data_IF_969609508699
#
_entry.id   IF_969609508699
#
_cell.length_a   1.000
_cell.length_b   1.000
_cell.length_c   1.000
_cell.angle_alpha   90.00
_cell.angle_beta   90.00
_cell.angle_gamma   90.00
#
_symmetry.space_group_name_H-M   'P 1'
#
loop_
_entity.id
_entity.type
_entity.pdbx_description
1 polymer ?
#
# COMPACT_ATOMS: atom_id res chain seq x y z
N UNK A 1 22.07 -9.18 -6.77
CA UNK A 1 22.72 -8.30 -7.58
C UNK A 1 24.36 -8.10 -7.48
N UNK A 2 24.93 -8.24 -6.36
CA UNK A 2 26.12 -7.50 -6.54
C UNK A 2 27.45 -8.56 -7.35
N UNK A 3 27.11 -9.80 -6.87
CA UNK A 3 27.85 -10.93 -8.29
C UNK A 3 27.75 -10.52 -9.35
N UNK A 4 25.99 -9.65 -9.83
CA UNK A 4 26.44 -8.96 -10.99
C UNK A 4 27.22 -7.81 -11.24
N UNK A 5 27.10 -6.98 -10.29
CA UNK A 5 28.08 -5.70 -10.33
C UNK A 5 29.34 -6.04 -10.80
N UNK A 6 29.53 -7.25 -9.73
CA UNK A 6 31.16 -7.42 -9.31
C UNK A 6 31.49 -7.98 -10.75
N UNK A 7 30.76 -8.34 -11.87
CA UNK A 7 31.15 -8.62 -13.45
C UNK A 7 31.35 -7.45 -13.80
N UNK A 8 31.58 -5.98 -13.80
CA UNK A 8 31.57 -4.89 -14.59
C UNK A 8 30.91 -4.82 -15.64
N UNK A 9 29.68 -4.94 -15.92
CA UNK A 9 28.89 -5.08 -16.54
C UNK A 9 28.16 -3.68 -17.20
N UNK A 10 29.07 -4.30 -19.04
CA UNK A 10 29.18 -2.55 -19.90
C UNK A 10 27.35 -1.96 -19.80
N UNK A 11 26.53 -2.86 -19.58
CA UNK A 11 25.03 -3.13 -20.44
C UNK A 11 23.91 -3.10 -19.16
N UNK A 12 23.59 -2.98 -18.90
CA UNK A 12 21.98 -3.08 -18.06
C UNK A 12 21.49 -2.61 -18.18
N UNK A 13 19.53 -3.66 -18.20
CA UNK A 13 18.41 -3.36 -18.45
C UNK A 13 17.79 -3.36 -16.99
N UNK A 14 17.24 -2.47 -17.19
CA UNK A 14 16.16 -2.18 -15.85
C UNK A 14 14.95 -2.72 -16.03
N UNK A 15 13.83 -2.50 -14.83
CA UNK A 15 12.53 -2.32 -15.16
C UNK A 15 11.64 -2.86 -15.78
N UNK A 16 11.69 -4.62 -16.19
CA UNK A 16 11.19 -4.92 -17.48
C UNK A 16 11.80 -4.93 -18.70
N UNK A 17 12.90 -4.06 -18.95
CA UNK A 17 13.31 -3.72 -19.54
C UNK A 17 13.23 -2.12 -20.05
N UNK A 18 12.95 -1.39 -19.34
CA UNK A 18 12.21 0.13 -20.03
C UNK A 18 13.11 0.83 -19.59
N UNK A 19 14.44 0.67 -19.53
CA UNK A 19 15.26 1.18 -18.78
C UNK A 19 16.93 0.55 -19.42
N UNK A 20 17.60 1.11 -20.15
CA UNK A 20 18.74 0.75 -20.59
C UNK A 20 19.67 1.78 -19.80
N UNK A 21 21.40 1.15 -19.62
CA UNK A 21 22.12 2.33 -18.94
C UNK A 21 23.37 1.62 -19.46
N UNK A 22 24.65 1.94 -20.12
CA UNK A 22 25.43 1.97 -20.23
C UNK A 22 26.28 2.06 -19.64
N UNK A 23 27.90 1.48 -19.71
CA UNK A 23 29.44 2.20 -19.03
C UNK A 23 29.31 2.50 -17.50
N UNK A 24 29.91 3.52 -17.46
CA UNK A 24 29.96 4.11 -16.10
C UNK A 24 28.41 4.39 -15.41
N UNK A 25 27.32 4.50 -16.28
CA UNK A 25 26.00 4.48 -15.61
C UNK A 25 25.09 3.28 -15.30
N UNK A 26 25.52 2.81 -15.87
CA UNK A 26 25.44 0.79 -15.83
C UNK A 26 25.98 0.71 -14.63
N UNK A 27 26.91 0.83 -14.11
CA UNK A 27 27.80 0.66 -12.45
C UNK A 27 26.55 1.37 -11.60
N UNK A 28 26.58 2.86 -12.02
CA UNK A 28 25.94 3.70 -11.05
C UNK A 28 24.40 3.43 -10.93
N UNK A 29 23.86 2.63 -11.79
CA UNK A 29 22.47 2.21 -11.79
C UNK A 29 22.36 0.54 -11.12
N UNK A 30 23.24 -0.49 -10.73
CA UNK A 30 22.99 -1.28 -10.38
C UNK A 30 23.70 -0.64 -8.35
N UNK A 31 24.61 -0.28 -8.37
CA UNK A 31 25.53 0.69 -7.12
C UNK A 31 24.11 1.22 -6.31
N UNK A 32 22.89 2.16 -6.46
CA UNK A 32 21.75 2.45 -6.25
C UNK A 32 20.57 1.74 -5.68
N UNK A 33 20.42 0.73 -6.69
CA UNK A 33 19.46 -0.36 -6.46
C UNK A 33 20.30 -1.26 -5.36
N UNK A 34 21.34 -1.47 -5.26
CA UNK A 34 21.72 -2.48 -4.57
C UNK A 34 21.44 -1.78 -2.74
N UNK A 35 22.10 -0.53 -3.28
CA UNK A 35 22.22 0.41 -1.71
C UNK A 35 20.72 0.80 -1.70
N UNK A 36 20.05 0.93 -2.23
CA UNK A 36 18.82 1.43 -2.12
C UNK A 36 17.79 -0.02 -1.41
N UNK A 37 18.03 -1.17 -1.40
CA UNK A 37 17.80 -2.63 -1.28
C UNK A 37 18.12 -3.03 0.57
N UNK A 38 19.46 -2.85 0.11
CA UNK A 38 20.13 -3.22 1.55
C UNK A 38 19.15 -1.93 2.62
N UNK A 39 19.92 -0.95 2.64
CA UNK A 39 19.16 -0.13 3.25
C UNK A 39 18.07 -0.21 3.78
N UNK A 40 16.99 -0.48 2.81
CA UNK A 40 15.38 -0.71 2.81
C UNK A 40 14.96 -1.78 3.84
N UNK A 41 15.45 -3.35 3.36
CA UNK A 41 15.73 -4.28 4.42
C UNK A 41 16.45 -4.25 5.55
N UNK A 42 17.80 -3.46 6.17
CA UNK A 42 18.12 -3.62 7.25
C UNK A 42 17.43 -2.43 8.22
N UNK A 43 16.61 -1.11 7.80
CA UNK A 43 15.82 -0.71 8.37
C UNK A 43 14.71 -1.60 8.84
N UNK A 44 14.46 -2.56 8.02
CA UNK A 44 13.40 -3.25 8.62
C UNK A 44 13.34 -4.37 9.39
N UNK A 45 14.42 -4.61 9.18
CA UNK A 45 15.17 -6.08 9.78
C UNK A 45 15.22 -5.46 11.28
N UNK A 46 15.90 -3.88 11.20
CA UNK A 46 16.39 -3.23 12.80
C UNK A 46 14.75 -3.06 13.65
N UNK A 47 13.80 -2.63 12.51
CA UNK A 47 12.64 -2.43 13.63
C UNK A 47 11.75 -3.58 13.73
N UNK A 48 12.02 -4.38 13.51
CA UNK A 48 11.98 -5.74 13.67
C UNK A 48 12.38 -5.89 14.91
N UNK A 49 13.19 -5.87 15.55
CA UNK A 49 14.43 -6.58 16.60
C UNK A 49 14.40 -5.68 17.27
N UNK A 50 13.48 -3.80 17.08
CA UNK A 50 13.13 -2.99 18.19
C UNK A 50 11.47 -3.44 18.31
N UNK A 51 10.85 -4.29 17.82
CA UNK A 51 9.58 -4.66 18.70
C UNK A 51 8.70 -3.61 18.02
N UNK A 52 9.39 -3.03 17.10
CA UNK A 52 8.20 -2.02 16.04
C UNK A 52 7.22 -2.63 15.84
N UNK A 53 5.62 -2.19 15.92
CA UNK A 53 4.94 -2.69 15.35
C UNK A 53 4.52 -2.23 13.71
N UNK A 54 4.01 -2.92 12.52
CA UNK A 54 3.92 -3.57 11.24
C UNK A 54 3.41 -2.06 10.28
N UNK A 55 2.43 -1.35 11.36
CA UNK A 55 1.43 -0.39 11.27
C UNK A 55 2.18 0.52 11.06
N UNK A 56 3.18 0.77 12.01
CA UNK A 56 3.96 1.87 12.07
C UNK A 56 5.25 2.05 11.22
N UNK A 57 5.77 0.56 10.99
CA UNK A 57 7.03 0.37 10.32
C UNK A 57 6.95 0.96 8.78
N UNK A 58 5.74 0.47 8.38
CA UNK A 58 5.25 1.41 6.88
C UNK A 58 5.68 2.70 7.00
N UNK A 59 5.69 3.57 7.35
CA UNK A 59 5.39 5.24 7.70
C UNK A 59 6.85 5.22 8.02
N UNK A 60 8.21 4.60 8.80
CA UNK A 60 8.93 5.17 9.73
C UNK A 60 10.24 4.28 8.54
N UNK A 61 10.00 3.61 7.46
CA UNK A 61 11.19 3.06 6.69
C UNK A 61 11.11 4.03 5.56
N UNK A 62 12.02 4.49 5.05
CA UNK A 62 12.50 5.43 3.95
C UNK A 62 13.89 5.13 3.12
N UNK A 63 13.57 5.33 1.83
CA UNK A 63 14.99 5.48 0.78
C UNK A 63 15.99 6.83 1.99
N UNK A 64 17.03 6.49 1.63
CA UNK A 64 18.23 7.31 2.01
C UNK A 64 18.28 8.71 1.61
N UNK A 65 17.91 9.65 1.91
CA UNK A 65 17.84 11.04 1.16
C UNK A 65 19.06 11.19 -0.32
N UNK A 66 19.73 10.78 0.07
CA UNK A 66 20.72 10.81 -1.13
C UNK A 66 20.70 10.18 -1.98
N UNK A 67 19.64 8.79 -2.18
CA UNK A 67 18.82 8.27 -3.19
C UNK A 67 17.57 8.71 -3.49
N UNK A 68 16.76 9.52 -2.76
CA UNK A 68 15.30 10.10 -3.31
C UNK A 68 15.25 10.77 -4.54
N UNK A 69 16.43 11.28 -4.59
CA UNK A 69 16.13 11.64 -6.43
C UNK A 69 17.15 11.09 -7.06
N UNK A 70 17.41 9.83 -7.14
CA UNK A 70 18.26 8.59 -8.30
C UNK A 70 17.86 9.29 -9.42
N UNK A 71 18.34 9.37 -10.55
CA UNK A 71 17.55 9.09 -11.32
C UNK A 71 17.37 7.33 -11.93
N UNK A 72 18.14 6.72 -11.25
CA UNK A 72 18.53 4.95 -11.29
C UNK A 72 16.82 4.13 -10.66
N UNK A 73 16.46 5.39 -9.29
CA UNK A 73 15.37 4.67 -8.90
C UNK A 73 14.10 5.22 -9.10
N UNK A 74 13.79 5.08 -10.00
CA UNK A 74 12.15 5.56 -10.33
C UNK A 74 11.27 4.97 -9.65
N UNK A 75 10.22 5.14 -9.06
CA UNK A 75 9.48 4.64 -8.35
C UNK A 75 8.11 4.92 -8.88
N UNK A 76 7.76 4.12 -9.81
CA UNK A 76 6.76 3.78 -10.48
C UNK A 76 5.92 2.66 -10.96
N UNK A 77 6.46 1.53 -10.70
CA UNK A 77 6.05 0.00 -10.08
C UNK A 77 5.68 -0.32 -8.84
N UNK A 78 6.27 0.16 -8.25
CA UNK A 78 6.20 -0.44 -6.50
C UNK A 78 6.30 0.77 -5.38
N UNK A 79 6.44 0.46 -4.03
CA UNK A 79 6.17 1.42 -3.11
C UNK A 79 7.26 0.92 -1.64
N UNK A 80 8.04 1.96 -1.24
CA UNK A 80 8.60 1.36 0.19
C UNK A 80 7.41 0.64 0.67
N UNK A 81 6.33 1.02 1.05
CA UNK A 81 5.58 0.36 2.35
C UNK A 81 5.03 -1.42 1.67
N UNK A 82 5.00 -1.80 0.61
CA UNK A 82 5.01 -3.15 -0.07
C UNK A 82 6.30 -3.69 0.13
N UNK A 83 8.00 -2.99 0.00
CA UNK A 83 8.68 -3.39 0.41
C UNK A 83 9.05 -3.98 1.76
N UNK A 84 8.24 -2.99 3.00
CA UNK A 84 8.12 -3.65 4.72
C UNK A 84 7.36 -4.16 4.78
N UNK A 85 6.31 -4.84 3.84
CA UNK A 85 5.06 -5.39 4.61
C UNK A 85 6.35 -7.19 3.79
N UNK A 86 6.68 -6.86 2.86
CA UNK A 86 7.69 -8.31 2.35
C UNK A 86 8.53 -8.81 2.87
N UNK A 87 9.58 -7.81 3.42
CA UNK A 87 10.35 -8.08 4.21
C UNK A 87 10.21 -8.72 5.84
N UNK A 88 9.02 -7.69 5.99
CA UNK A 88 8.33 -7.75 7.53
C UNK A 88 7.93 -9.83 7.41
N UNK A 89 7.19 -9.85 6.07
CA UNK A 89 6.53 -11.65 5.87
C UNK A 89 7.71 -12.77 6.45
N UNK A 90 8.73 -12.53 5.36
CA UNK A 90 9.88 -13.28 5.19
C UNK A 90 10.58 -13.57 6.28
N UNK A 91 10.88 -12.48 7.40
CA UNK A 91 11.26 -13.26 8.51
C UNK A 91 10.41 -13.45 10.17
N UNK A 92 9.38 -12.35 10.00
CA UNK A 92 8.46 -12.72 11.00
C UNK A 92 6.86 -13.37 10.74
N UNK A 93 6.75 -13.50 9.43
CA UNK A 93 5.58 -14.22 9.04
C UNK A 93 4.32 -13.42 9.15
N UNK A 94 3.02 -13.92 9.62
CA UNK A 94 1.81 -13.35 9.60
C UNK A 94 1.29 -12.98 11.11
N UNK A 95 2.04 -13.24 11.62
CA UNK A 95 1.52 -12.50 13.21
C UNK A 95 2.08 -11.15 13.83
N UNK A 96 1.45 -10.10 14.22
CA UNK A 96 1.82 -9.08 14.39
C UNK A 96 2.03 -8.29 15.86
N UNK A 97 1.92 -9.60 16.88
CA UNK A 97 2.30 -9.40 18.33
C UNK A 97 1.23 -8.73 19.05
N UNK A 98 -0.26 -9.11 18.20
CA UNK A 98 -1.24 -8.71 18.58
C UNK A 98 -2.29 -10.23 18.76
N UNK A 99 -2.55 -10.76 19.76
CA UNK A 99 -2.85 -11.97 20.01
C UNK A 99 -4.51 -11.71 19.63
N UNK A 100 -5.26 -10.77 19.38
CA UNK A 100 -6.35 -10.83 18.26
C UNK A 100 -6.20 -11.61 16.55
N UNK A 101 -4.85 -11.33 16.39
CA UNK A 101 -4.67 -11.55 14.90
C UNK A 101 -3.71 -12.89 14.69
N UNK A 102 -3.62 -13.81 15.70
CA UNK A 102 -3.27 -14.62 16.00
C UNK A 102 -3.92 -15.56 14.77
N UNK A 103 -4.96 -16.07 15.23
CA UNK A 103 -6.62 -16.76 14.65
C UNK A 103 -7.43 -15.99 14.23
N UNK A 104 -7.68 -14.99 13.15
CA UNK A 104 -8.41 -14.48 13.45
C UNK A 104 -10.27 -15.10 12.77
N UNK A 105 -10.97 -14.36 13.30
CA UNK A 105 -12.73 -15.47 12.76
C UNK A 105 -12.55 -14.37 11.08
N UNK A 106 -13.49 -14.37 10.48
CA UNK A 106 -13.48 -14.33 9.64
C UNK A 106 -13.98 -12.74 9.48
N UNK A 107 -12.90 -11.57 8.86
CA UNK A 107 -13.27 -10.39 8.90
C UNK A 107 -15.31 -10.08 9.09
N UNK A 108 -15.67 -10.17 8.06
CA UNK A 108 -17.10 -10.01 8.12
C UNK A 108 -17.57 -10.39 9.45
N UNK A 109 -17.59 -11.03 10.28
CA UNK A 109 -17.78 -11.57 11.68
C UNK A 109 -17.55 -10.10 12.53
N UNK A 110 -16.40 -9.55 12.48
CA UNK A 110 -15.64 -8.84 12.95
C UNK A 110 -16.25 -7.57 13.12
N UNK A 111 -16.39 -7.26 11.47
CA UNK A 111 -17.41 -5.74 10.95
C UNK A 111 -18.59 -5.55 11.31
N UNK A 112 -19.51 -6.76 11.26
CA UNK A 112 -20.38 -6.72 11.53
C UNK A 112 -20.90 -6.51 13.22
N UNK A 113 -19.86 -6.85 14.50
CA UNK A 113 -19.87 -6.61 15.47
C UNK A 113 -19.84 -4.92 15.51
N UNK A 114 -18.63 -4.42 14.97
CA UNK A 114 -18.20 -3.37 15.40
C UNK A 114 -19.54 -2.46 14.66
N UNK A 115 -19.84 -2.64 13.75
CA UNK A 115 -21.25 -2.19 13.14
C UNK A 115 -22.46 -1.97 14.09
N UNK A 116 -22.65 -3.16 14.57
CA UNK A 116 -24.20 -3.20 15.32
C UNK A 116 -23.53 -2.42 16.82
N UNK A 117 -22.46 -2.48 17.10
CA UNK A 117 -21.86 -1.36 18.32
C UNK A 117 -22.04 0.10 17.71
N UNK A 118 -21.92 0.48 16.07
CA UNK A 118 -22.03 2.24 16.35
C UNK A 118 -23.58 2.04 16.24
N UNK A 119 -24.22 1.25 15.91
CA UNK A 119 -25.57 1.13 15.33
C UNK A 119 -26.44 2.02 14.72
N UNK A 120 -25.82 2.86 13.45
CA UNK A 120 -26.27 3.67 12.41
C UNK A 120 -25.32 3.94 11.47
N UNK A 121 -25.87 3.94 10.08
CA UNK A 121 -25.71 4.26 8.44
C UNK A 121 -25.17 5.41 8.59
N UNK A 122 -26.21 6.37 9.19
CA UNK A 122 -25.83 8.20 9.08
C UNK A 122 -24.96 8.30 9.77
N UNK A 123 -24.82 8.47 11.03
CA UNK A 123 -23.26 8.59 11.72
C UNK A 123 -22.02 8.11 11.31
N UNK A 124 -22.08 6.66 10.32
CA UNK A 124 -20.81 6.19 10.05
C UNK A 124 -20.88 6.74 8.71
N UNK A 125 -21.62 7.56 7.60
CA UNK A 125 -21.81 8.04 6.76
C UNK A 125 -21.02 9.59 7.15
N UNK A 126 -22.24 10.37 7.65
CA UNK A 126 -21.26 11.41 8.70
C UNK A 126 -19.66 11.72 8.91
N UNK A 127 -19.47 10.67 9.43
CA UNK A 127 -17.68 10.52 9.96
C UNK A 127 -17.32 10.09 8.35
N UNK A 128 -17.47 9.83 7.58
CA UNK A 128 -16.56 9.41 6.26
C UNK A 128 -16.67 10.72 5.70
N UNK A 129 -17.43 11.35 5.35
CA UNK A 129 -17.38 12.75 5.17
C UNK A 129 -16.97 13.70 5.51
N UNK A 130 -16.68 13.87 6.86
CA UNK A 130 -15.39 14.07 7.68
C UNK A 130 -14.57 14.77 7.51
N UNK A 131 -13.92 12.91 7.53
CA UNK A 131 -12.50 12.77 7.29
C UNK A 131 -12.44 12.78 6.19
N UNK A 132 -13.13 12.54 4.83
CA UNK A 132 -13.21 13.03 3.55
C UNK A 132 -12.45 14.59 3.46
N UNK A 133 -13.23 15.50 3.79
CA UNK A 133 -13.06 16.70 4.62
C UNK A 133 -11.95 17.46 4.97
N UNK A 134 -11.32 16.89 5.83
CA UNK A 134 -10.19 16.76 5.96
C UNK A 134 -8.96 16.19 5.62
N UNK A 135 -9.44 15.86 4.57
CA UNK A 135 -8.39 15.20 3.29
C UNK A 135 -7.68 14.28 4.22
N UNK A 136 -8.42 13.01 5.31
CA UNK A 136 -7.58 11.75 5.88
C UNK A 136 -8.35 10.39 5.10
N UNK A 137 -8.05 10.70 3.23
CA UNK A 137 -8.56 9.79 2.63
C UNK A 137 -8.62 8.09 3.29
N UNK A 138 -7.78 7.73 2.85
CA UNK A 138 -6.93 6.21 3.41
C UNK A 138 -7.56 6.01 4.54
N UNK A 139 -8.13 6.94 5.72
CA UNK A 139 -8.52 6.61 7.45
C UNK A 139 -10.01 6.57 6.66
N UNK A 140 -10.68 7.35 6.29
CA UNK A 140 -12.22 7.75 5.62
C UNK A 140 -12.54 6.40 5.25
N UNK A 141 -11.66 5.89 4.27
CA UNK A 141 -12.27 4.60 3.41
C UNK A 141 -12.09 3.00 4.43
N UNK A 142 -11.07 3.15 5.53
CA UNK A 142 -10.98 2.32 6.27
C UNK A 142 -12.49 2.34 7.36
N UNK A 143 -12.86 3.37 7.41
CA UNK A 143 -13.63 3.55 8.02
C UNK A 143 -15.03 3.32 7.45
N UNK A 144 -15.38 3.85 6.27
CA UNK A 144 -16.24 3.06 5.38
C UNK A 144 -16.29 1.62 4.97
N UNK A 145 -14.96 0.56 4.91
CA UNK A 145 -15.05 -0.30 4.89
C UNK A 145 -16.29 -1.50 6.01
N UNK A 146 -15.91 -0.78 7.18
CA UNK A 146 -17.06 -1.08 8.13
C UNK A 146 -18.14 -1.94 7.87
N UNK A 147 -18.90 -0.69 7.45
CA UNK A 147 -20.47 -0.67 6.46
C UNK A 147 -20.29 -1.18 5.70
N UNK A 148 -19.24 -1.16 4.42
CA UNK A 148 -19.72 -1.84 3.27
C UNK A 148 -19.13 -3.56 3.46
N UNK A 149 -18.59 -4.04 4.66
CA UNK A 149 -18.29 -5.18 4.77
C UNK A 149 -19.69 -5.99 5.45
N UNK A 150 -20.55 -4.83 6.22
CA UNK A 150 -21.96 -5.41 6.95
C UNK A 150 -22.82 -4.92 6.42
N UNK A 151 -22.98 -4.38 5.14
CA UNK A 151 -24.03 -4.31 4.44
C UNK A 151 -23.44 -4.13 2.95
N UNK A 152 -22.82 -4.97 2.27
CA UNK A 152 -22.23 -4.55 1.19
C UNK A 152 -23.40 -4.46 0.04
N UNK A 153 -24.52 -4.25 -0.07
CA UNK A 153 -25.54 -3.92 -0.91
C UNK A 153 -26.05 -2.34 -0.73
N UNK A 154 -25.12 -1.52 0.47
CA UNK A 154 -25.44 -0.28 0.68
C UNK A 154 -25.14 0.71 -0.76
N UNK A 155 -26.10 1.40 -1.21
CA UNK A 155 -25.93 2.07 -1.95
C UNK A 155 -24.97 3.18 -2.19
N UNK A 156 -25.09 4.18 -0.92
CA UNK A 156 -24.50 5.52 -0.75
C UNK A 156 -22.83 5.10 -0.13
N UNK A 157 -22.66 3.66 0.49
CA UNK A 157 -21.65 3.69 1.04
C UNK A 157 -20.41 3.10 -0.29
N UNK A 158 -20.99 2.04 -1.26
CA UNK A 158 -20.76 2.45 -2.78
C UNK A 158 -20.18 3.41 -3.40
N UNK A 159 -21.05 4.65 -3.69
CA UNK A 159 -20.97 5.86 -4.32
C UNK A 159 -19.56 6.85 -3.39
N UNK A 160 -19.84 6.84 -2.22
CA UNK A 160 -18.70 7.19 -1.41
C UNK A 160 -17.04 6.54 -1.50
N UNK A 161 -17.03 5.31 -1.76
CA UNK A 161 -15.92 4.67 -1.77
C UNK A 161 -15.72 4.65 -2.91
N UNK A 162 -16.03 4.69 -4.13
CA UNK A 162 -15.70 5.43 -5.61
C UNK A 162 -14.81 6.93 -5.42
N UNK A 163 -15.71 7.72 -4.97
CA UNK A 163 -14.85 8.98 -5.01
C UNK A 163 -13.66 8.78 -3.87
N UNK A 164 -14.07 7.76 -3.02
CA UNK A 164 -12.41 7.62 -2.25
C UNK A 164 -11.53 7.40 -3.05
N UNK A 165 -11.75 6.12 -3.50
CA UNK A 165 -10.49 5.18 -4.38
C UNK A 165 -10.22 6.23 -5.56
N UNK A 166 -11.37 7.10 -6.00
CA UNK A 166 -10.63 8.08 -7.36
C UNK A 166 -9.86 9.16 -6.19
N UNK A 167 -9.87 9.74 -5.64
CA UNK A 167 -9.31 10.95 -4.91
C UNK A 167 -7.54 9.57 -4.61
N UNK A 168 -7.66 8.68 -3.58
CA UNK A 168 -6.49 7.96 -3.37
C UNK A 168 -5.30 7.93 -4.75
N UNK A 169 -6.47 6.83 -5.94
CA UNK A 169 -5.72 6.98 -6.98
C UNK A 169 -5.40 7.99 -7.66
N UNK A 170 -5.88 9.13 -7.95
CA UNK A 170 -5.40 10.48 -8.63
C UNK A 170 -4.31 11.12 -7.78
N UNK A 171 -3.82 10.61 -6.42
CA UNK A 171 -2.58 10.94 -5.53
C UNK A 171 -1.47 9.83 -5.73
N UNK A 172 -2.33 8.81 -5.67
CA UNK A 172 -1.10 7.69 -5.89
C UNK A 172 -0.06 7.45 -7.08
N UNK A 173 1.28 7.90 -6.53
CA UNK A 173 2.27 7.80 -7.40
C UNK A 173 2.91 6.13 -8.53
N UNK A 174 2.37 5.26 -7.78
CA UNK A 174 2.84 4.13 -7.67
C UNK A 174 1.72 3.33 -8.60
N UNK A 175 2.04 2.58 -9.60
CA UNK A 175 0.89 1.87 -10.66
C UNK A 175 0.44 0.95 -10.01
N UNK A 176 1.00 0.03 -9.68
CA UNK A 176 0.29 -1.26 -8.50
C UNK A 176 -1.24 -1.03 -8.06
N UNK A 177 -0.54 -0.12 -6.95
CA UNK A 177 -1.72 0.32 -6.28
C UNK A 177 -2.73 1.60 -6.89
N UNK A 178 -2.37 2.20 -7.92
CA UNK A 178 -3.51 3.14 -8.79
C UNK A 178 -3.94 2.52 -9.28
N UNK A 179 -3.72 1.33 -10.24
CA UNK A 179 -4.40 0.00 -10.98
C UNK A 179 -5.43 -0.26 -10.05
N UNK A 180 -4.49 -0.98 -8.87
CA UNK A 180 -5.67 -1.25 -7.37
C UNK A 180 -6.85 -0.52 -7.42
N UNK A 181 -6.96 1.16 -6.98
CA UNK A 181 -7.78 1.85 -6.57
C UNK A 181 -8.66 1.85 -7.77
N UNK A 182 -8.17 1.82 -9.17
CA UNK A 182 -9.43 1.60 -10.14
C UNK A 182 -10.22 1.02 -10.19
N UNK A 183 -9.63 -0.26 -10.02
CA UNK A 183 -10.29 -1.99 -10.28
C UNK A 183 -11.32 -1.55 -9.62
N UNK A 184 -11.28 -1.68 -8.27
CA UNK A 184 -12.23 -1.55 -7.19
C UNK A 184 -13.50 -0.42 -7.19
N UNK A 185 -12.99 0.90 -7.66
CA UNK A 185 -13.93 1.48 -8.29
C UNK A 185 -15.00 1.20 -9.21
N UNK A 186 -14.14 0.81 -10.32
CA UNK A 186 -14.95 0.22 -11.27
C UNK A 186 -16.05 -0.91 -11.08
N UNK A 187 -15.18 -2.03 -10.04
CA UNK A 187 -16.59 -2.74 -9.27
C UNK A 187 -17.37 -2.32 -8.96
N UNK A 188 -17.36 -1.60 -8.30
CA UNK A 188 -18.62 -0.44 -7.07
C UNK A 188 -19.33 0.07 -8.55
N UNK A 189 -18.95 0.63 -9.68
CA UNK A 189 -19.82 1.00 -10.80
C UNK A 189 -20.47 0.37 -11.70
N UNK A 190 -20.21 -0.81 -11.84
CA UNK A 190 -20.64 -2.39 -12.03
C UNK A 190 -21.65 -2.85 -11.40
N UNK A 191 -21.33 -2.75 -9.66
CA UNK A 191 -22.58 -2.93 -9.55
C UNK A 191 -23.48 -2.03 -9.26
N UNK A 192 -23.13 -0.92 -9.28
CA UNK A 192 -24.48 -0.12 -9.44
C UNK A 192 -24.95 0.19 -10.35
N UNK A 193 -24.52 -0.15 -11.98
CA UNK A 193 -25.19 -0.30 -12.99
C UNK A 193 -26.08 -1.04 -13.42
N UNK A 194 -25.68 -2.41 -12.70
CA UNK A 194 -26.39 -3.83 -12.37
C UNK A 194 -27.99 -3.37 -11.55
N UNK A 195 -27.49 -2.41 -10.62
CA UNK A 195 -28.85 -2.10 -9.88
C UNK A 195 -29.79 -0.68 -10.91
N UNK A 196 -29.35 -0.69 -11.86
CA UNK A 196 -30.36 0.74 -12.50
C UNK A 196 -29.74 1.87 -11.88
N UNK A 197 -28.67 2.09 -11.01
CA UNK A 197 -28.12 3.40 -10.33
C UNK A 197 -26.77 4.04 -11.28
#
# INVERSE_FOLDING_TARGET
MEKIRAKEPYHVFCNGAGSYFKGKRAIAALDANIEVIRSLHDQVVKYINEGMHISEMIHAVKIPKHLERSPYLKRLYSRTEFFVYNVYRWYHGYFDDNPAHLIPRPEKEVMNELFNLIGSNEKLIEKVKELYDENKFQLSLQILDVLIQADPEHIEARKLRIKLLQKLGGMDYCYMSRNAWIYYADKDREFLQNKGI
#
